data_IF_438367049030
#
_entry.id   IF_438367049030
#
_cell.length_a   1.000
_cell.length_b   1.000
_cell.length_c   1.000
_cell.angle_alpha   90.00
_cell.angle_beta   90.00
_cell.angle_gamma   90.00
#
_symmetry.space_group_name_H-M   'P 1'
#
loop_
_entity.id
_entity.type
_entity.pdbx_description
1 polymer ?
#
# COMPACT_ATOMS: atom_id res chain seq x y z
N UNK A 1 1.55 13.71 -8.85
CA UNK A 1 1.33 12.34 -9.82
C UNK A 1 0.46 11.40 -9.60
N UNK A 2 -0.54 10.57 -10.72
CA UNK A 2 -1.42 10.32 -10.20
C UNK A 2 -1.16 9.15 -9.44
N UNK A 3 -2.12 9.18 -8.36
CA UNK A 3 -1.84 7.65 -7.24
C UNK A 3 -2.81 6.85 -7.38
N UNK A 4 -2.17 5.46 -7.13
CA UNK A 4 -3.10 4.27 -7.51
C UNK A 4 -2.82 3.59 -6.20
N UNK A 5 -4.11 3.32 -5.51
CA UNK A 5 -4.64 2.60 -4.18
C UNK A 5 -4.31 1.13 -4.31
N UNK A 6 -3.47 0.46 -4.00
CA UNK A 6 -3.96 -1.21 -3.49
C UNK A 6 -4.10 -1.51 -2.25
N UNK A 7 -4.48 -2.85 -2.09
CA UNK A 7 -5.18 -3.59 -0.99
C UNK A 7 -4.34 -4.60 -0.86
N UNK A 8 -3.43 -4.97 0.62
CA UNK A 8 -2.83 -5.66 0.76
C UNK A 8 -3.69 -6.58 1.93
N UNK A 9 -3.60 -7.72 1.92
CA UNK A 9 -4.09 -8.95 3.17
C UNK A 9 -3.06 -9.12 4.56
N UNK A 10 -3.83 -8.23 5.54
CA UNK A 10 -3.16 -8.58 6.72
C UNK A 10 -3.14 -9.51 6.84
N UNK A 11 -2.56 -10.50 7.85
CA UNK A 11 -2.70 -11.72 9.28
C UNK A 11 -4.12 -11.75 9.57
N UNK A 12 -3.87 -10.55 10.91
CA UNK A 12 -4.96 -10.58 11.27
C UNK A 12 -5.21 -9.18 11.45
N UNK A 13 -6.01 -8.73 12.67
CA UNK A 13 -6.72 -7.06 12.73
C UNK A 13 -5.41 -6.71 13.65
N UNK A 14 -4.71 -7.28 14.80
CA UNK A 14 -4.38 -6.83 15.79
C UNK A 14 -2.57 -5.70 14.99
N UNK A 15 -2.41 -7.30 13.92
CA UNK A 15 -1.04 -6.79 12.35
C UNK A 15 -1.61 -5.83 11.93
N UNK A 16 -2.60 -5.82 11.41
CA UNK A 16 -3.00 -4.56 10.63
C UNK A 16 -3.33 -3.11 11.55
N UNK A 17 -3.62 -3.19 12.50
CA UNK A 17 -3.69 -2.07 13.63
C UNK A 17 -2.15 -1.54 13.13
N UNK A 18 -1.33 -2.50 13.99
CA UNK A 18 -0.03 -2.61 14.32
C UNK A 18 1.15 -1.62 13.13
N UNK A 19 0.76 -1.66 11.78
CA UNK A 19 1.35 -1.72 10.43
C UNK A 19 0.85 -0.39 10.07
N UNK A 20 -0.57 -0.30 10.27
CA UNK A 20 -1.30 1.20 10.44
C UNK A 20 -0.50 2.33 11.06
N UNK A 21 -0.39 2.13 12.59
CA UNK A 21 0.34 3.00 13.57
C UNK A 21 1.49 3.48 12.99
N UNK A 22 2.08 2.34 12.87
CA UNK A 22 3.36 2.76 12.23
C UNK A 22 3.98 3.54 10.91
N UNK A 23 3.44 3.23 10.38
CA UNK A 23 3.00 4.21 9.23
C UNK A 23 2.54 5.45 9.44
N UNK A 24 1.62 5.16 10.28
CA UNK A 24 0.80 6.92 11.25
C UNK A 24 2.12 7.76 10.80
N UNK A 25 3.12 7.41 12.39
CA UNK A 25 3.91 7.71 13.40
C UNK A 25 5.15 8.10 11.73
N UNK A 26 4.71 7.61 10.80
CA UNK A 26 5.90 8.10 9.88
C UNK A 26 7.09 7.16 9.79
N UNK A 27 6.63 6.01 10.15
CA UNK A 27 7.69 4.69 10.07
C UNK A 27 7.34 4.52 8.59
N UNK A 28 8.32 3.24 8.20
CA UNK A 28 8.25 2.73 6.92
C UNK A 28 8.27 1.35 7.68
N UNK A 29 7.87 0.29 6.73
CA UNK A 29 8.73 -1.14 6.75
C UNK A 29 8.52 -1.93 5.63
N UNK A 30 9.90 -2.15 5.10
CA UNK A 30 10.35 -2.37 4.15
C UNK A 30 9.72 -3.92 3.50
N UNK A 31 9.33 -4.63 4.10
CA UNK A 31 8.63 -5.81 3.60
C UNK A 31 7.46 -5.61 3.29
N UNK A 32 6.64 -4.92 3.90
CA UNK A 32 5.28 -4.13 3.45
C UNK A 32 5.33 -3.15 2.16
N UNK A 33 6.48 -2.50 2.31
CA UNK A 33 6.40 -1.40 1.26
C UNK A 33 7.37 -2.37 -0.47
N UNK A 34 7.55 -3.48 -0.13
CA UNK A 34 8.35 -3.80 -1.39
C UNK A 34 7.25 -5.07 -1.67
N UNK A 35 6.18 -5.33 -1.00
CA UNK A 35 4.75 -6.03 -1.58
C UNK A 35 3.99 -5.35 -2.08
N UNK A 36 3.69 -3.50 -1.33
CA UNK A 36 2.88 -2.76 -2.33
C UNK A 36 3.38 -2.42 -3.67
N UNK A 37 4.87 -2.18 -3.64
CA UNK A 37 5.33 -2.13 -5.04
C UNK A 37 5.55 -3.29 -6.17
N UNK A 38 5.45 -4.10 -5.83
CA UNK A 38 5.24 -5.20 -6.07
C UNK A 38 3.77 -5.26 -7.10
N UNK A 39 2.64 -5.26 -5.71
CA UNK A 39 1.36 -5.42 -6.34
C UNK A 39 1.12 -4.41 -7.55
N UNK A 40 1.82 -2.80 -7.14
CA UNK A 40 1.55 -1.93 -7.93
C UNK A 40 1.96 -2.47 -9.27
N UNK A 41 3.35 -2.92 -9.71
CA UNK A 41 3.97 -3.50 -10.95
C UNK A 41 3.23 -4.75 -11.68
N UNK A 42 2.55 -5.15 -10.72
CA UNK A 42 1.35 -7.19 -11.03
C UNK A 42 0.65 -6.34 -11.72
N UNK A 43 -0.06 -5.47 -11.18
CA UNK A 43 -1.37 -4.15 -11.79
C UNK A 43 -0.75 -3.60 -12.73
N UNK A 44 0.06 -3.66 -13.68
CA UNK A 44 1.04 -3.07 -14.87
C UNK A 44 1.00 -0.97 -14.62
N UNK A 45 1.53 -1.42 -13.48
CA UNK A 45 2.17 0.13 -13.20
C UNK A 45 2.93 0.61 -12.89
N UNK A 46 3.88 1.16 -12.55
CA UNK A 46 5.45 1.94 -12.77
C UNK A 46 4.99 2.71 -11.30
N UNK A 47 5.53 2.01 -10.14
CA UNK A 47 5.43 3.13 -8.78
C UNK A 47 6.80 4.31 -9.02
N UNK A 48 6.42 5.41 -8.84
CA UNK A 48 7.00 6.45 -8.65
C UNK A 48 8.00 7.21 -7.12
N UNK A 49 6.77 6.81 -6.26
CA UNK A 49 7.18 6.95 -4.80
C UNK A 49 7.17 5.79 -3.52
N UNK A 50 7.02 6.07 -2.67
CA UNK A 50 6.77 5.04 -1.29
C UNK A 50 5.73 4.88 -1.02
N UNK A 51 5.27 3.84 -0.84
CA UNK A 51 3.85 3.43 -0.28
C UNK A 51 3.63 4.31 0.62
N UNK A 52 1.95 4.43 0.84
CA UNK A 52 2.02 5.30 2.16
C UNK A 52 0.57 4.63 2.69
N UNK A 53 0.39 3.97 4.44
CA UNK A 53 -0.59 3.62 4.16
C UNK A 53 -1.67 4.53 4.70
N UNK A 54 -2.94 4.16 4.01
CA UNK A 54 -3.98 5.40 4.31
C UNK A 54 -4.83 4.57 4.93
N UNK A 55 -4.86 3.20 5.43
CA UNK A 55 -6.14 2.40 6.02
C UNK A 55 -6.04 1.63 6.52
N UNK A 56 -7.05 1.01 6.88
CA UNK A 56 -7.29 -0.86 7.19
C UNK A 56 -8.72 -0.61 7.12
N UNK A 57 -9.31 -2.12 6.62
CA UNK A 57 -10.64 -2.75 6.35
C UNK A 57 -10.90 -3.06 7.66
N UNK A 58 -12.68 -2.94 7.49
CA UNK A 58 -13.18 -3.48 8.81
C UNK A 58 -13.53 -4.79 8.35
N UNK A 59 -13.49 -5.31 7.35
CA UNK A 59 -13.91 -6.43 6.96
C UNK A 59 -12.90 -7.71 7.48
N UNK A 60 -13.84 -9.31 7.26
CA UNK A 60 -13.03 -10.18 7.79
C UNK A 60 -12.96 -10.96 6.32
N UNK A 61 -11.48 -10.89 5.18
CA UNK A 61 -10.35 -10.83 6.36
C UNK A 61 -9.93 -9.40 6.21
N UNK A 62 -9.02 -8.62 7.08
CA UNK A 62 -8.71 -7.46 7.08
C UNK A 62 -7.23 -7.11 6.08
N UNK A 63 -7.85 -5.64 5.31
CA UNK A 63 -7.02 -5.67 4.45
C UNK A 63 -6.23 -3.78 4.64
N UNK A 64 -4.87 -3.78 4.80
CA UNK A 64 -4.01 -2.82 4.42
C UNK A 64 -4.69 -2.14 3.29
N UNK A 65 -4.97 -0.31 3.28
CA UNK A 65 -4.97 0.42 2.19
C UNK A 65 -3.56 0.72 2.22
N UNK A 66 -3.44 1.03 0.91
CA UNK A 66 -2.07 1.38 0.46
C UNK A 66 -1.77 2.73 -0.70
N UNK A 67 -1.25 4.16 -0.63
CA UNK A 67 -1.79 4.83 -1.46
C UNK A 67 0.06 4.81 -2.33
N UNK A 68 0.20 4.93 -3.50
CA UNK A 68 1.31 5.03 -4.16
C UNK A 68 1.21 5.82 -5.15
N UNK A 69 1.55 6.45 -5.46
CA UNK A 69 2.55 7.85 -6.42
C UNK A 69 3.11 6.79 -7.75
N UNK A 70 2.21 6.24 -8.73
CA UNK A 70 2.94 6.11 -10.33
C UNK A 70 2.90 6.86 -11.24
N UNK A 71 3.60 6.89 -11.88
CA UNK A 71 4.18 7.65 -13.37
C UNK A 71 2.64 7.15 -14.44
N UNK A 72 2.37 8.97 -14.46
CA UNK A 72 1.04 8.67 -15.53
C UNK A 72 1.52 8.07 -17.23
N UNK A 73 0.82 7.11 -17.31
CA UNK A 73 0.70 6.33 -18.38
C UNK A 73 0.47 7.24 -19.82
N UNK A 74 1.40 7.38 -20.47
CA UNK A 74 1.79 8.08 -21.81
C UNK A 74 0.65 7.63 -22.53
N UNK A 75 -0.65 7.77 -22.72
CA UNK A 75 -1.24 7.01 -23.86
C UNK A 75 -0.89 7.51 -25.42
N UNK A 76 -0.29 6.46 -25.97
CA UNK A 76 0.09 6.62 -27.09
C UNK A 76 -0.95 7.07 -28.28
#
# INVERSE_FOLDING_TARGET
MPTMRVHLRAADREDARRVLDHYLAGGHDPLWDDAVLEEVRRLGRTPSGAPRCVGMTNGRPVDLMFDVEVYAEISR
#
